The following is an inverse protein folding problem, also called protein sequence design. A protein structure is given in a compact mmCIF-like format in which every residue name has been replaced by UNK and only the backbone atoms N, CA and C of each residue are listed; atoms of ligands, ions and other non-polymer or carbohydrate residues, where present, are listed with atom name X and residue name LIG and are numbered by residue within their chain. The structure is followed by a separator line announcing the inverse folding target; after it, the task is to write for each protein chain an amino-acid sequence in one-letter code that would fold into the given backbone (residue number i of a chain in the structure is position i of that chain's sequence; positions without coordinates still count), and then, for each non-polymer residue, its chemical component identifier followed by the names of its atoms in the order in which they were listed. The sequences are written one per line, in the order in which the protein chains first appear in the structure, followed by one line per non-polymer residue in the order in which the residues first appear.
data_IF_793860917067
#
_entry.id   IF_793860917067
#
_cell.length_a   1.000
_cell.length_b   1.000
_cell.length_c   1.000
_cell.angle_alpha   90.00
_cell.angle_beta   90.00
_cell.angle_gamma   90.00
#
_symmetry.space_group_name_H-M   'P 1'
#
loop_
_entity.id
_entity.type
_entity.pdbx_description
1 polymer ?
#
# COMPACT_ATOMS: atom_id res chain seq x y z
N UNK A 1 -14.50 8.89 -7.33
CA UNK A 1 -15.08 7.79 -6.59
C UNK A 1 -13.90 6.63 -7.24
N UNK A 2 -12.76 6.06 -6.96
CA UNK A 2 -12.27 5.10 -7.58
C UNK A 2 -12.77 3.90 -7.32
N UNK A 3 -12.56 3.53 -8.45
CA UNK A 3 -12.98 2.19 -8.97
C UNK A 3 -12.46 0.94 -8.65
N UNK A 4 -13.36 0.05 -8.31
CA UNK A 4 -12.25 -1.12 -7.66
C UNK A 4 -11.78 -1.98 -9.43
N UNK A 5 -10.73 -3.17 -9.08
CA UNK A 5 -10.70 -3.47 -10.05
C UNK A 5 -11.83 -4.40 -10.98
N UNK A 6 -12.23 -4.36 -11.39
CA UNK A 6 -12.79 -5.84 -12.59
C UNK A 6 -13.32 -6.89 -12.24
N UNK A 7 -12.57 -7.15 -11.87
CA UNK A 7 -12.44 -8.71 -10.92
C UNK A 7 -11.53 -8.88 -9.97
N UNK A 8 -11.68 -9.87 -9.11
CA UNK A 8 -10.89 -10.16 -7.47
C UNK A 8 -9.49 -10.81 -8.52
N UNK A 9 -9.68 -11.76 -8.98
CA UNK A 9 -8.69 -12.39 -9.84
C UNK A 9 -7.36 -11.65 -10.96
N UNK A 10 -6.74 -12.20 -11.32
CA UNK A 10 -5.90 -11.79 -12.30
C UNK A 10 -6.60 -11.71 -13.53
N UNK A 11 -6.06 -10.64 -13.94
CA UNK A 11 -6.58 -10.58 -15.57
C UNK A 11 -5.36 -9.52 -16.59
N UNK A 12 -5.45 -9.60 -17.82
CA UNK A 12 -4.04 -9.03 -18.29
C UNK A 12 -4.10 -7.41 -17.98
N UNK A 13 -5.41 -6.53 -18.08
CA UNK A 13 -4.99 -5.26 -18.02
C UNK A 13 -5.47 -5.01 -16.37
N UNK A 14 -5.10 -5.38 -15.93
CA UNK A 14 -5.20 -5.49 -13.82
C UNK A 14 -4.65 -4.26 -13.58
N UNK A 15 -2.97 -4.31 -14.02
CA UNK A 15 -2.25 -3.44 -13.15
C UNK A 15 -2.12 -1.92 -13.78
N UNK A 16 -3.01 -1.53 -15.20
CA UNK A 16 -3.45 -0.58 -15.96
C UNK A 16 -4.52 -0.28 -15.09
N UNK A 17 -5.88 -0.90 -15.46
CA UNK A 17 -6.84 -0.55 -14.54
C UNK A 17 -6.65 0.25 -12.81
N UNK A 18 -5.79 -0.49 -12.01
CA UNK A 18 -5.18 -0.49 -11.18
C UNK A 18 -4.46 1.22 -11.08
N UNK A 19 -3.80 1.11 -11.98
CA UNK A 19 -2.93 2.93 -11.90
C UNK A 19 -4.16 3.99 -12.65
N UNK A 20 -4.53 3.37 -13.40
CA UNK A 20 -5.58 4.26 -13.92
C UNK A 20 -6.62 4.93 -12.92
N UNK A 21 -7.12 4.35 -11.98
CA UNK A 21 -7.80 4.26 -10.51
C UNK A 21 -7.18 5.17 -9.52
N UNK A 22 -5.69 5.01 -9.67
CA UNK A 22 -4.63 5.81 -8.31
C UNK A 22 -4.38 7.37 -9.07
N UNK A 23 -4.55 7.23 -10.19
CA UNK A 23 -3.71 8.20 -11.11
C UNK A 23 -4.44 9.93 -10.42
N UNK A 24 -5.94 10.04 -10.55
CA UNK A 24 -6.44 11.10 -10.11
C UNK A 24 -5.57 11.85 -8.24
N UNK A 25 -5.87 10.32 -7.72
CA UNK A 25 -5.50 10.80 -5.99
C UNK A 25 -3.72 11.36 -6.30
N UNK A 26 -3.15 10.55 -7.11
CA UNK A 26 -1.52 10.34 -7.36
C UNK A 26 -0.96 11.89 -7.86
N UNK A 27 -1.77 11.72 -8.84
CA UNK A 27 -1.75 13.62 -8.99
C UNK A 27 -1.79 14.96 -7.93
N UNK A 28 -3.17 14.83 -8.00
CA UNK A 28 -3.31 15.53 -6.31
C UNK A 28 -2.81 15.62 -5.58
N UNK A 29 -1.78 14.62 -4.89
CA UNK A 29 -0.49 14.76 -4.01
C UNK A 29 0.40 15.38 -4.90
N UNK A 30 0.71 14.90 -5.73
CA UNK A 30 2.03 16.24 -6.07
C UNK A 30 1.81 17.49 -6.60
N UNK A 31 0.53 17.55 -6.98
CA UNK A 31 0.07 19.18 -7.14
C UNK A 31 0.40 19.85 -5.68
N UNK A 32 -0.77 19.21 -4.62
CA UNK A 32 -0.08 20.07 -3.06
C UNK A 32 0.79 20.03 -2.77
N UNK A 33 1.77 19.41 -2.99
CA UNK A 33 3.54 19.05 -2.29
C UNK A 33 3.99 19.97 -3.54
N UNK A 34 3.79 20.75 -4.53
CA UNK A 34 4.63 21.48 -5.47
C UNK A 34 3.80 22.49 -5.56
N UNK A 35 2.67 22.98 -4.93
CA UNK A 35 2.21 24.18 -4.75
C UNK A 35 3.00 24.22 -3.09
N UNK A 36 2.91 23.73 -2.45
CA UNK A 36 3.79 23.94 -1.11
C UNK A 36 5.63 24.41 -1.48
N UNK A 37 5.72 24.27 -2.54
CA UNK A 37 7.01 24.88 -2.72
C UNK A 37 7.93 23.40 -3.15
N UNK A 38 7.76 22.25 -3.00
CA UNK A 38 8.72 21.39 -3.24
C UNK A 38 9.17 21.01 -4.73
N UNK A 39 10.15 20.62 -4.67
CA UNK A 39 10.33 20.11 -6.45
C UNK A 39 10.00 18.61 -6.52
N UNK A 40 9.65 18.27 -7.50
CA UNK A 40 8.80 17.49 -8.20
C UNK A 40 9.83 15.99 -7.98
N UNK A 41 11.27 16.60 -7.82
CA UNK A 41 11.57 15.20 -8.04
C UNK A 41 12.01 14.81 -6.52
N UNK A 42 12.25 15.52 -5.29
CA UNK A 42 11.55 15.55 -4.33
C UNK A 42 10.17 14.54 -3.74
N UNK A 43 9.18 15.21 -4.54
CA UNK A 43 7.95 14.53 -4.12
C UNK A 43 8.19 13.12 -4.45
N UNK A 44 8.44 13.16 -6.11
CA UNK A 44 8.83 11.12 -6.22
C UNK A 44 9.62 10.36 -4.98
N UNK A 45 11.09 11.22 -4.58
CA UNK A 45 11.74 10.73 -4.09
C UNK A 45 10.88 9.94 -2.64
N UNK A 46 9.93 10.92 -2.01
CA UNK A 46 9.50 10.53 -0.87
C UNK A 46 8.23 9.91 -1.17
N UNK A 47 7.79 9.60 -1.94
CA UNK A 47 6.60 8.68 -2.31
C UNK A 47 7.13 7.63 -2.30
N UNK A 48 8.22 7.37 -2.94
CA UNK A 48 8.94 5.62 -3.05
C UNK A 48 9.41 5.32 -1.84
N UNK A 49 10.15 6.55 -0.60
CA UNK A 49 10.49 5.56 0.06
C UNK A 49 9.22 5.48 1.11
N UNK A 50 8.23 6.14 1.27
CA UNK A 50 6.92 5.72 2.27
C UNK A 50 6.01 4.47 1.77
N UNK A 51 6.36 3.63 0.40
CA UNK A 51 5.59 2.92 -0.26
C UNK A 51 6.87 1.89 0.28
N UNK A 52 7.82 1.99 0.06
CA UNK A 52 9.18 1.49 0.40
C UNK A 52 9.10 0.93 1.88
N UNK A 53 8.33 1.72 2.85
CA UNK A 53 8.40 1.68 4.12
C UNK A 53 7.17 1.17 4.65
N UNK A 54 6.06 1.50 3.92
CA UNK A 54 4.64 0.74 4.22
C UNK A 54 4.88 -0.65 3.74
N UNK A 55 5.53 -0.96 2.62
CA UNK A 55 5.32 -2.84 2.23
C UNK A 55 6.35 -3.45 3.31
N UNK A 56 7.65 -2.92 3.84
CA UNK A 56 8.19 -3.64 4.69
C UNK A 56 7.70 -3.69 6.58
N UNK A 57 6.51 -2.60 6.74
CA UNK A 57 5.77 -2.83 7.85
C UNK A 57 4.56 -3.59 7.81
N UNK A 58 4.02 -3.94 6.76
CA UNK A 58 2.89 -5.23 6.64
C UNK A 58 3.43 -5.85 6.11
N UNK A 59 4.57 -6.31 5.89
CA UNK A 59 5.25 -7.68 6.00
C UNK A 59 5.76 -7.77 7.29
N UNK A 60 6.36 -7.30 7.79
CA UNK A 60 6.29 -7.89 9.96
C UNK A 60 5.29 -7.67 10.45
N UNK A 61 4.11 -6.78 9.97
CA UNK A 61 2.73 -6.60 10.84
C UNK A 61 2.35 -8.48 10.62
N UNK A 62 2.35 -8.64 9.25
CA UNK A 62 1.79 -10.28 9.23
C UNK A 62 3.18 -11.04 9.60
N UNK A 63 4.03 -10.97 10.10
CA UNK A 63 4.97 -11.65 10.57
C UNK A 63 4.45 -12.26 12.14
N UNK A 64 4.38 -11.00 12.77
CA UNK A 64 3.82 -10.94 14.41
C UNK A 64 2.83 -11.35 14.60
N UNK A 65 1.39 -11.29 13.69
CA UNK A 65 -0.10 -11.94 13.65
C UNK A 65 0.16 -13.19 13.47
N UNK A 66 1.16 -13.70 12.39
CA UNK A 66 0.85 -15.23 12.47
C UNK A 66 1.90 -15.81 13.89
N UNK A 67 2.47 -15.40 14.34
CA UNK A 67 3.59 -15.56 15.61
C UNK A 67 2.24 -15.59 16.64
N UNK A 68 1.82 -14.39 16.46
CA UNK A 68 0.72 -14.57 17.96
C UNK A 68 -0.36 -15.37 17.79
N UNK A 69 -0.76 -15.60 16.60
CA UNK A 69 -2.62 -16.67 16.04
C UNK A 69 -1.77 -18.09 16.73
N UNK A 70 -0.31 -18.57 16.47
CA UNK A 70 -0.13 -19.82 16.78
C UNK A 70 0.04 -19.78 18.31
N UNK A 71 1.09 -18.80 18.93
CA UNK A 71 0.93 -18.54 20.24
C UNK A 71 -0.09 -18.92 20.80
N UNK A 72 -1.48 -18.19 20.82
CA UNK A 72 -2.53 -17.98 21.42
C UNK A 72 -3.38 -19.54 21.19
N UNK A 73 -2.89 -20.48 19.49
CA UNK A 73 -3.21 -21.67 19.92
C UNK A 73 -2.76 -22.47 20.42
N UNK A 74 -1.49 -22.31 20.85
CA UNK A 74 -0.86 -23.44 21.58
C UNK A 74 -1.20 -22.99 23.40
N UNK A 75 -1.57 -21.69 23.14
CA UNK A 75 -2.31 -21.55 24.81
C UNK A 75 -3.35 -22.06 25.21
N UNK A 76 -4.54 -22.49 24.11
CA UNK A 76 -5.87 -22.99 23.80
C UNK A 76 -5.48 -23.90 24.04
N UNK A 77 -4.28 -24.88 23.30
CA UNK A 77 -4.45 -26.14 23.52
C UNK A 77 -4.07 -27.26 24.86
N UNK A 78 -3.36 -26.13 25.30
CA UNK A 78 -2.45 -26.46 26.82
C UNK A 78 -3.80 -26.39 27.97
N UNK A 79 -5.04 -25.58 27.70
CA UNK A 79 -5.61 -25.99 28.45
C UNK A 79 -7.18 -26.39 28.27
#
# INVERSE_FOLDING_TARGET
MISPPRRAIAYPDREVDCQEAMEPGFQAIVDCMLEAGWARGEVMRALRCLVAADNMTQKENARVEAELAIARAMIRARK
#
